data_IF_742211672650
#
_entry.id   IF_742211672650
#
_cell.length_a   1.000
_cell.length_b   1.000
_cell.length_c   1.000
_cell.angle_alpha   90.00
_cell.angle_beta   90.00
_cell.angle_gamma   90.00
#
_symmetry.space_group_name_H-M   'P 1'
#
loop_
_entity.id
_entity.type
_entity.pdbx_description
1 polymer ?
#
# COMPACT_ATOMS: atom_id res chain seq x y z
N UNK A 1 39.99 -16.57 7.08
CA UNK A 1 38.51 -16.97 6.08
C UNK A 1 37.26 -16.42 6.04
N UNK A 2 37.39 -15.05 5.41
CA UNK A 2 36.12 -14.51 4.75
C UNK A 2 35.13 -15.32 4.22
N UNK A 3 34.20 -15.60 4.81
CA UNK A 3 32.88 -16.42 4.46
C UNK A 3 32.01 -15.20 3.60
N UNK A 4 32.29 -14.54 2.59
CA UNK A 4 31.65 -13.94 1.80
C UNK A 4 29.94 -14.49 1.57
N UNK A 5 29.19 -14.71 2.34
CA UNK A 5 27.72 -14.01 2.47
C UNK A 5 27.54 -13.38 1.32
N UNK A 6 26.55 -14.04 0.17
CA UNK A 6 26.24 -12.73 -0.68
C UNK A 6 25.60 -12.04 0.08
N UNK A 7 25.68 -11.06 0.38
CA UNK A 7 24.81 -10.00 0.91
C UNK A 7 23.59 -10.01 -0.04
N UNK A 8 22.47 -10.36 0.28
CA UNK A 8 21.12 -10.29 0.10
C UNK A 8 20.26 -9.69 0.85
N UNK A 9 20.72 -8.67 1.08
CA UNK A 9 19.47 -6.78 1.15
C UNK A 9 18.21 -7.48 0.94
N UNK A 10 17.09 -7.40 2.05
CA UNK A 10 15.86 -7.98 1.85
C UNK A 10 16.25 -9.54 1.58
N UNK A 11 16.10 -9.87 2.02
CA UNK A 11 15.08 -11.64 2.13
C UNK A 11 13.76 -11.87 2.81
N UNK A 12 13.12 -11.88 1.55
CA UNK A 12 11.50 -11.81 1.10
C UNK A 12 10.91 -12.44 2.61
N UNK A 13 11.12 -13.33 3.01
CA UNK A 13 10.95 -14.37 4.03
C UNK A 13 10.93 -13.41 5.51
N UNK A 14 12.13 -13.12 5.41
CA UNK A 14 12.58 -12.77 6.83
C UNK A 14 12.23 -11.20 7.12
N UNK A 15 11.84 -10.32 5.93
CA UNK A 15 10.85 -9.09 6.23
C UNK A 15 9.06 -9.49 6.72
N UNK A 16 8.70 -10.74 5.98
CA UNK A 16 7.33 -11.27 6.50
C UNK A 16 7.39 -11.42 7.53
N UNK A 17 8.41 -12.41 7.88
CA UNK A 17 8.20 -12.75 9.27
C UNK A 17 8.39 -12.10 10.55
N UNK A 18 9.87 -11.10 10.25
CA UNK A 18 9.32 -9.74 11.10
C UNK A 18 8.13 -8.70 11.40
N UNK A 19 7.65 -8.98 10.12
CA UNK A 19 6.40 -7.83 9.92
C UNK A 19 5.39 -8.59 10.48
N UNK A 20 4.91 -9.97 10.49
CA UNK A 20 3.69 -10.44 10.68
C UNK A 20 4.08 -10.95 12.40
N UNK A 21 5.42 -11.01 13.30
CA UNK A 21 5.65 -11.13 14.64
C UNK A 21 5.19 -9.40 15.32
N UNK A 22 6.23 -8.24 14.66
CA UNK A 22 5.31 -6.93 15.36
C UNK A 22 3.91 -7.22 15.24
N UNK A 23 3.61 -7.30 14.29
CA UNK A 23 1.80 -6.83 13.97
C UNK A 23 0.88 -7.95 14.93
N UNK A 24 1.55 -9.16 15.10
CA UNK A 24 0.78 -10.30 16.30
C UNK A 24 1.48 -10.02 17.67
N UNK A 25 2.75 -9.13 17.86
CA UNK A 25 3.04 -8.80 19.22
C UNK A 25 2.23 -7.41 19.68
N UNK A 26 1.92 -6.62 18.97
CA UNK A 26 1.03 -5.85 18.87
C UNK A 26 -0.44 -5.44 18.93
N UNK A 27 -1.13 -6.93 18.23
CA UNK A 27 -2.12 -7.08 17.64
C UNK A 27 -3.66 -5.72 18.21
N UNK A 28 -3.79 -6.13 19.43
CA UNK A 28 -4.76 -5.42 20.04
C UNK A 28 -4.43 -3.66 19.80
N UNK A 29 -3.02 -3.40 20.10
CA UNK A 29 -3.26 -1.62 20.16
C UNK A 29 -3.05 -1.57 18.44
N UNK A 30 -2.44 -1.99 17.52
CA UNK A 30 -2.71 -2.08 16.22
C UNK A 30 -4.37 -1.62 16.12
N UNK A 31 -4.90 -3.06 15.94
CA UNK A 31 -5.87 -3.45 15.84
C UNK A 31 -7.22 -1.82 16.26
N UNK A 32 -6.87 -1.70 17.06
CA UNK A 32 -8.16 -0.39 17.89
C UNK A 32 -7.66 0.52 17.29
N UNK A 33 -6.44 0.99 16.92
CA UNK A 33 -5.89 2.16 16.29
C UNK A 33 -6.85 2.35 15.08
N UNK A 34 -6.16 1.04 14.24
CA UNK A 34 -7.01 1.00 13.18
C UNK A 34 -8.53 0.83 12.70
N UNK A 35 -8.77 0.51 13.79
CA UNK A 35 -10.85 0.56 14.10
C UNK A 35 -10.83 2.15 13.65
N UNK A 36 -10.86 2.55 15.37
CA UNK A 36 -10.43 4.21 15.48
C UNK A 36 -9.57 4.67 13.94
N UNK A 37 -8.92 5.01 13.70
CA UNK A 37 -8.89 5.42 12.39
C UNK A 37 -9.94 5.17 11.21
N UNK A 38 -10.05 3.80 11.34
CA UNK A 38 -11.13 3.63 9.50
C UNK A 38 -12.73 4.18 9.88
N UNK A 39 -12.99 4.08 11.26
CA UNK A 39 -14.25 4.88 11.79
C UNK A 39 -14.74 6.06 10.86
N UNK A 40 -13.24 7.44 11.05
CA UNK A 40 -12.94 8.23 10.61
C UNK A 40 -13.48 8.55 9.16
N UNK A 41 -13.28 7.01 8.23
CA UNK A 41 -13.59 7.30 6.80
C UNK A 41 -15.28 7.49 6.54
N UNK A 42 -15.51 7.63 7.56
CA UNK A 42 -17.45 7.80 7.15
C UNK A 42 -17.51 9.64 7.29
N UNK A 43 -16.53 10.32 7.82
CA UNK A 43 -16.07 12.09 7.40
C UNK A 43 -15.33 12.14 6.16
N UNK A 44 -15.87 12.51 5.20
CA UNK A 44 -15.01 12.88 4.03
C UNK A 44 -13.84 13.74 4.43
N UNK A 45 -12.86 13.72 3.42
CA UNK A 45 -11.53 14.95 3.59
C UNK A 45 -11.06 14.41 5.01
N UNK A 46 -11.54 15.64 6.12
CA UNK A 46 -11.05 15.30 7.35
C UNK A 46 -10.70 14.00 7.64
N UNK A 47 -12.02 13.27 8.11
CA UNK A 47 -11.45 11.83 8.27
C UNK A 47 -10.86 11.11 7.83
N UNK A 48 -10.36 11.27 5.93
CA UNK A 48 -9.68 10.62 5.37
C UNK A 48 -8.56 11.14 5.92
N UNK A 49 -8.01 12.40 5.64
CA UNK A 49 -6.66 12.90 6.37
C UNK A 49 -6.12 11.94 7.87
N UNK A 50 -7.48 12.14 8.74
CA UNK A 50 -7.49 11.72 10.34
C UNK A 50 -6.96 9.86 10.25
N UNK A 51 -7.18 9.47 9.26
CA UNK A 51 -7.66 7.88 9.29
C UNK A 51 -5.62 7.74 8.29
N UNK A 52 -5.74 8.49 7.34
CA UNK A 52 -4.15 8.17 7.13
C UNK A 52 -2.98 8.88 7.82
N UNK A 53 -3.04 9.46 9.03
CA UNK A 53 -2.21 10.09 10.20
C UNK A 53 -2.76 9.22 10.96
N UNK A 54 -3.21 8.20 11.21
CA UNK A 54 -3.50 6.94 11.89
C UNK A 54 -2.99 5.76 11.70
N UNK A 55 -2.64 6.00 10.32
CA UNK A 55 -2.21 5.18 9.41
C UNK A 55 -0.49 4.83 9.46
N UNK A 56 -0.05 5.98 9.32
CA UNK A 56 1.42 6.82 9.57
C UNK A 56 1.89 6.44 11.07
N UNK A 57 0.84 6.30 11.66
CA UNK A 57 1.44 6.31 13.14
C UNK A 57 1.68 4.95 13.83
N UNK A 58 0.71 4.30 13.30
CA UNK A 58 1.50 2.58 13.26
C UNK A 58 2.20 2.28 12.45
N UNK A 59 2.80 2.76 11.39
CA UNK A 59 3.79 2.51 10.44
C UNK A 59 5.13 2.98 11.24
N UNK A 60 4.74 4.20 11.75
CA UNK A 60 6.03 4.39 13.00
C UNK A 60 6.53 4.20 13.99
N UNK A 61 5.51 3.48 15.00
CA UNK A 61 5.31 2.39 16.03
C UNK A 61 5.67 1.25 15.39
N UNK A 62 5.42 0.69 14.26
CA UNK A 62 5.70 -0.59 14.19
C UNK A 62 7.77 -0.13 13.79
N UNK A 63 8.22 0.47 13.28
CA UNK A 63 9.59 1.26 12.87
C UNK A 63 10.32 1.59 13.77
N UNK A 64 9.64 2.27 15.21
CA UNK A 64 10.67 2.17 16.36
C UNK A 64 10.60 0.40 17.00
N UNK A 65 9.82 -0.41 16.73
CA UNK A 65 9.97 -1.59 17.41
C UNK A 65 11.07 -2.41 17.03
N UNK A 66 11.34 -2.29 15.26
CA UNK A 66 12.19 -2.52 14.64
C UNK A 66 13.45 -2.28 14.94
N UNK A 67 13.48 -0.70 15.09
CA UNK A 67 15.10 0.02 15.87
C UNK A 67 15.21 -0.12 17.27
N UNK A 68 14.43 -1.05 17.89
CA UNK A 68 14.30 -1.09 19.75
C UNK A 68 14.73 0.38 20.13
N UNK A 69 13.48 0.70 19.73
CA UNK A 69 13.36 2.23 20.76
C UNK A 69 12.20 2.31 20.31
N UNK A 70 11.44 1.74 21.19
CA UNK A 70 9.87 2.07 21.48
C UNK A 70 9.15 3.35 21.73
N UNK A 71 8.63 3.97 20.69
CA UNK A 71 8.34 5.23 20.86
C UNK A 71 6.49 5.06 21.93
N UNK A 72 6.22 5.74 22.74
CA UNK A 72 4.84 5.54 23.32
C UNK A 72 3.43 5.98 22.44
N UNK A 73 2.76 5.36 22.03
CA UNK A 73 1.77 5.48 21.12
C UNK A 73 0.75 6.95 21.20
N UNK A 74 0.64 7.65 22.61
CA UNK A 74 0.41 8.85 22.02
C UNK A 74 0.81 10.22 21.74
N UNK A 75 2.63 9.53 21.45
CA UNK A 75 3.81 10.74 20.88
C UNK A 75 3.63 10.83 19.43
N UNK A 76 3.57 9.23 18.99
CA UNK A 76 3.65 8.85 17.52
C UNK A 76 1.48 9.38 16.97
N UNK A 77 0.77 9.57 17.31
CA UNK A 77 -0.24 9.83 17.07
C UNK A 77 -0.27 11.57 17.40
N UNK A 78 0.18 12.08 18.38
CA UNK A 78 0.55 13.69 18.48
C UNK A 78 0.88 14.68 16.98
N UNK A 79 2.11 13.42 16.83
CA UNK A 79 3.38 13.86 16.15
C UNK A 79 2.73 13.69 14.52
N UNK A 80 1.71 12.84 14.09
CA UNK A 80 1.31 12.46 12.57
C UNK A 80 0.00 13.24 12.37
N UNK A 81 -0.67 13.43 13.55
CA UNK A 81 -1.86 14.37 13.32
C UNK A 81 -1.53 16.00 13.58
N UNK A 82 -0.46 16.38 13.46
CA UNK A 82 -0.24 17.31 13.45
C UNK A 82 0.11 17.75 11.47
N UNK A 83 0.69 16.65 11.19
CA UNK A 83 1.22 16.48 10.01
C UNK A 83 -0.32 15.96 8.78
N UNK A 84 -1.54 15.63 9.38
CA UNK A 84 -2.71 15.09 8.61
C UNK A 84 -2.78 15.08 7.42
N UNK A 85 -2.95 16.83 6.92
CA UNK A 85 -2.94 17.26 5.63
C UNK A 85 -1.98 17.33 4.60
N UNK A 86 -0.58 16.77 5.17
CA UNK A 86 0.85 16.10 4.25
C UNK A 86 0.46 14.69 4.22
N UNK A 87 -0.24 13.64 4.91
CA UNK A 87 -0.68 12.64 4.42
C UNK A 87 -2.04 12.54 3.18
N UNK A 88 -2.47 13.30 3.23
CA UNK A 88 -3.40 12.98 2.20
C UNK A 88 -3.05 14.11 0.72
N UNK A 89 -2.86 15.17 1.55
CA UNK A 89 -1.84 15.91 0.19
C UNK A 89 -1.15 15.16 -0.76
N UNK A 90 -0.17 13.81 0.07
CA UNK A 90 0.71 12.41 -0.22
C UNK A 90 0.07 11.30 -1.37
N UNK A 91 -1.10 11.20 -0.56
CA UNK A 91 -2.34 10.24 -0.96
C UNK A 91 -2.83 10.49 -2.52
N UNK A 92 -3.29 12.07 -2.48
CA UNK A 92 -3.94 12.77 -3.67
C UNK A 92 -2.78 12.53 -4.56
N UNK A 93 -1.42 12.93 -4.10
CA UNK A 93 -0.38 13.01 -5.20
C UNK A 93 -0.16 11.77 -6.17
N UNK A 94 0.28 10.24 -5.33
CA UNK A 94 0.54 9.31 -5.93
C UNK A 94 -1.24 8.99 -6.67
N UNK A 95 -2.11 9.29 -6.06
CA UNK A 95 -3.22 8.76 -6.46
C UNK A 95 -3.15 9.43 -8.37
N UNK A 96 -3.23 11.02 -8.29
CA UNK A 96 -2.81 11.60 -9.53
C UNK A 96 -1.67 11.10 -10.30
N UNK A 97 -0.66 10.64 -9.95
CA UNK A 97 0.14 10.23 -10.55
C UNK A 97 -0.30 8.71 -11.48
N UNK A 98 -0.84 7.73 -10.39
CA UNK A 98 -1.37 6.99 -11.13
C UNK A 98 -2.90 6.94 -12.14
N UNK A 99 -3.06 7.97 -11.88
CA UNK A 99 -4.39 8.18 -12.93
C UNK A 99 -3.84 8.26 -14.15
N UNK A 100 -2.63 9.26 -13.45
CA UNK A 100 -2.23 9.86 -14.79
C UNK A 100 -1.04 9.02 -16.12
N UNK A 101 -1.14 8.17 -15.43
CA UNK A 101 -0.60 6.79 -15.97
C UNK A 101 -1.45 6.16 -17.19
N UNK A 102 -2.17 5.99 -15.94
CA UNK A 102 -3.54 4.98 -16.38
C UNK A 102 -4.48 5.24 -17.83
N UNK A 103 -5.03 7.26 -17.43
CA UNK A 103 -5.48 7.79 -18.65
C UNK A 103 -4.34 7.70 -19.92
N UNK A 104 -3.01 8.43 -19.46
CA UNK A 104 -2.30 8.15 -20.46
C UNK A 104 -2.28 6.64 -21.26
N UNK A 105 -2.05 5.97 -20.77
CA UNK A 105 -1.67 4.47 -20.95
C UNK A 105 -2.84 4.26 -22.17
N UNK A 106 -4.07 4.01 -21.66
CA UNK A 106 -5.46 4.10 -22.00
C UNK A 106 -5.61 5.06 -23.65
N UNK A 107 -5.51 6.27 -23.83
CA UNK A 107 -5.37 6.75 -24.97
C UNK A 107 -4.44 6.36 -25.88
N UNK A 108 -3.22 5.99 -25.76
CA UNK A 108 -2.07 5.24 -26.43
C UNK A 108 -2.50 3.76 -27.18
N UNK A 109 -3.13 3.10 -26.08
CA UNK A 109 -3.88 1.73 -26.56
C UNK A 109 -4.98 2.02 -27.19
N UNK A 110 -6.26 2.66 -26.93
CA UNK A 110 -7.15 3.02 -27.85
C UNK A 110 -7.11 3.74 -28.76
N UNK A 111 -6.25 4.62 -29.05
CA UNK A 111 -5.70 4.92 -30.55
C UNK A 111 -4.92 3.97 -31.41
N UNK A 112 -4.00 3.14 -30.89
CA UNK A 112 -3.89 2.11 -31.63
C UNK A 112 -4.85 0.89 -32.55
N UNK A 113 -5.83 0.30 -31.39
CA UNK A 113 -7.38 -0.30 -31.64
C UNK A 113 -7.85 0.90 -32.63
N UNK A 114 -8.32 1.98 -32.30
CA UNK A 114 -8.78 2.80 -32.94
C UNK A 114 -8.59 2.64 -34.66
N UNK A 115 -7.05 2.86 -34.80
CA UNK A 115 -6.44 2.90 -36.34
C UNK A 115 -6.78 1.27 -36.76
N UNK A 116 -6.75 0.18 -36.03
CA UNK A 116 -6.64 -1.15 -36.68
C UNK A 116 -8.20 -1.23 -36.80
N UNK A 117 -9.13 -0.72 -36.14
CA UNK A 117 -10.16 -0.36 -37.05
C UNK A 117 -11.34 -0.10 -37.76
N UNK A 118 -10.47 1.00 -38.35
CA UNK A 118 -10.55 1.72 -39.33
C UNK A 118 -9.65 1.36 -40.74
N UNK A 119 -9.39 0.00 -40.56
CA UNK A 119 -8.38 -0.59 -41.60
C UNK A 119 -9.88 -1.35 -42.51
N UNK A 120 -10.84 -1.42 -41.48
CA UNK A 120 -11.81 -2.37 -42.45
C UNK A 120 -11.88 -3.40 -43.06
N UNK A 121 -10.59 -4.37 -42.48
CA UNK A 121 -10.50 -5.59 -42.79
C UNK A 121 -11.53 -6.90 -41.70
N UNK A 122 -12.13 -6.89 -42.81
CA UNK A 122 -13.41 -8.00 -42.04
C UNK A 122 -12.26 -9.14 -42.04
N UNK A 123 -11.42 -9.66 -41.18
CA UNK A 123 -10.69 -10.83 -41.43
C UNK A 123 -10.72 -11.67 -39.96
N UNK A 124 -11.14 -12.74 -39.63
CA UNK A 124 -10.69 -13.32 -37.89
C UNK A 124 -9.66 -13.19 -37.39
N UNK A 125 -8.46 -13.09 -38.33
CA UNK A 125 -7.16 -13.18 -38.05
C UNK A 125 -6.92 -11.76 -37.32
N UNK A 126 -7.57 -10.56 -37.83
CA UNK A 126 -7.30 -8.91 -37.34
C UNK A 126 -7.74 -8.77 -35.96
N UNK A 127 -9.05 -9.92 -36.33
CA UNK A 127 -9.75 -9.53 -34.66
C UNK A 127 -8.81 -10.18 -33.43
N UNK A 128 -8.59 -11.46 -33.80
CA UNK A 128 -7.54 -11.90 -32.86
C UNK A 128 -5.96 -11.14 -32.51
N UNK A 129 -5.53 -10.55 -33.44
CA UNK A 129 -4.52 -9.38 -33.68
C UNK A 129 -4.94 -8.37 -32.85
N UNK A 130 -6.20 -7.61 -32.53
CA UNK A 130 -6.45 -6.83 -31.66
C UNK A 130 -6.37 -7.15 -30.05
N UNK A 131 -7.22 -8.01 -30.15
CA UNK A 131 -7.54 -9.19 -28.90
C UNK A 131 -6.29 -9.28 -28.37
N UNK A 132 -5.00 -9.90 -28.82
CA UNK A 132 -3.84 -10.17 -28.42
C UNK A 132 -2.78 -8.76 -28.18
N UNK A 133 -2.79 -8.07 -28.71
CA UNK A 133 -2.54 -6.17 -28.35
C UNK A 133 -3.26 -5.80 -27.48
N UNK A 134 -4.66 -6.01 -27.26
CA UNK A 134 -5.10 -5.22 -25.97
C UNK A 134 -4.53 -5.87 -25.05
N UNK A 135 -4.86 -7.48 -24.99
CA UNK A 135 -4.51 -7.98 -24.00
C UNK A 135 -2.81 -8.33 -23.14
N UNK A 136 -1.96 -8.01 -24.39
CA UNK A 136 -0.79 -7.74 -24.04
C UNK A 136 -0.45 -6.14 -23.48
N UNK A 137 -1.22 -5.43 -24.12
CA UNK A 137 -1.04 -4.05 -23.63
C UNK A 137 -1.30 -3.95 -22.01
N UNK A 138 -2.38 -4.57 -21.88
CA UNK A 138 -3.18 -4.40 -20.61
C UNK A 138 -2.06 -4.95 -19.40
N UNK A 139 -1.48 -6.62 -19.58
CA UNK A 139 -0.54 -7.11 -19.09
C UNK A 139 0.63 -6.11 -18.71
N UNK A 140 1.07 -5.20 -19.98
CA UNK A 140 2.43 -4.09 -20.01
C UNK A 140 1.69 -2.91 -18.60
N UNK A 141 0.42 -2.54 -18.75
CA UNK A 141 0.10 -1.38 -18.25
C UNK A 141 0.14 -2.05 -16.54
N UNK A 142 -0.31 -3.15 -16.23
CA UNK A 142 -0.34 -4.01 -14.85
C UNK A 142 1.19 -4.29 -14.07
N UNK A 143 1.88 -4.59 -14.83
CA UNK A 143 3.19 -4.83 -14.82
C UNK A 143 3.94 -3.37 -14.42
N UNK A 144 3.71 -2.29 -15.22
CA UNK A 144 4.30 -1.15 -14.91
C UNK A 144 3.43 -0.06 -13.72
N UNK A 145 2.42 -0.82 -13.72
CA UNK A 145 1.95 -0.05 -12.23
C UNK A 145 2.21 -0.51 -11.12
N UNK A 146 2.34 -2.15 -11.04
CA UNK A 146 2.97 -3.09 -10.04
C UNK A 146 4.24 -2.43 -9.97
N UNK A 147 5.51 -1.65 -10.89
CA UNK A 147 6.95 -0.80 -10.64
C UNK A 147 6.55 -0.04 -9.96
N UNK A 148 5.71 1.03 -10.64
CA UNK A 148 5.69 2.55 -9.97
C UNK A 148 5.07 1.94 -8.35
N UNK A 149 4.03 1.20 -7.70
CA UNK A 149 3.42 0.84 -6.80
C UNK A 149 4.77 0.91 -6.00
N UNK A 150 5.92 -0.03 -6.15
CA UNK A 150 6.71 -0.43 -5.79
C UNK A 150 7.55 0.27 -5.38
N UNK A 151 7.72 1.65 -5.90
CA UNK A 151 8.78 2.87 -6.34
C UNK A 151 7.70 3.53 -4.93
N UNK A 152 6.66 3.59 -4.91
CA UNK A 152 5.80 4.94 -4.19
C UNK A 152 5.82 3.95 -2.94
N UNK A 153 5.60 2.91 -2.58
CA UNK A 153 5.30 2.14 -1.69
C UNK A 153 5.60 2.70 -0.06
N UNK A 154 6.66 3.08 0.05
CA UNK A 154 7.46 3.33 1.35
C UNK A 154 7.29 5.12 1.53
N UNK A 155 6.72 5.79 0.66
CA UNK A 155 6.55 7.07 0.85
C UNK A 155 5.70 7.79 2.52
N UNK A 156 4.93 6.68 2.40
CA UNK A 156 3.71 7.12 3.76
C UNK A 156 4.43 6.92 4.97
N UNK A 157 5.57 5.69 5.19
CA UNK A 157 6.60 5.49 6.50
C UNK A 157 7.51 6.72 6.28
N UNK A 158 8.38 7.37 5.17
CA UNK A 158 8.80 8.42 4.86
C UNK A 158 8.36 9.76 5.61
N UNK A 159 7.14 10.06 5.34
CA UNK A 159 6.73 10.85 5.69
C UNK A 159 5.89 10.68 7.17
N UNK A 160 5.82 9.86 7.73
CA UNK A 160 5.39 9.40 9.51
C UNK A 160 6.49 9.86 10.13
N UNK A 161 7.51 9.38 9.73
CA UNK A 161 9.03 9.34 10.50
C UNK A 161 10.14 10.54 10.29
N UNK A 162 10.29 11.15 9.14
CA UNK A 162 11.24 12.21 8.72
C UNK A 162 11.00 13.65 9.08
N UNK A 163 11.24 13.91 10.18
CA UNK A 163 10.49 15.31 10.42
C UNK A 163 10.85 16.79 9.49
N UNK A 164 11.44 16.87 8.35
CA UNK A 164 11.11 18.18 7.36
C UNK A 164 10.77 17.27 5.73
N UNK A 165 9.97 16.63 6.02
CA UNK A 165 9.42 16.30 4.80
C UNK A 165 8.15 16.60 4.17
N UNK A 166 7.99 17.35 3.22
CA UNK A 166 6.41 17.35 2.71
C UNK A 166 6.18 16.05 1.73
N UNK A 167 4.94 16.25 1.62
CA UNK A 167 4.74 14.86 0.17
C UNK A 167 4.91 15.11 -1.04
N UNK A 168 5.53 16.23 -1.46
CA UNK A 168 6.72 15.97 -2.37
C UNK A 168 8.16 15.60 -2.06
N UNK A 169 8.18 15.91 -1.17
CA UNK A 169 10.11 15.33 -1.10
C UNK A 169 9.68 13.77 -0.68
N UNK A 170 8.81 13.57 0.34
CA UNK A 170 8.78 12.22 0.62
C UNK A 170 8.48 10.93 -0.88
N UNK A 171 7.56 12.05 -1.40
CA UNK A 171 7.37 10.89 -3.06
C UNK A 171 9.36 10.48 -3.75
N UNK A 172 9.98 11.94 -3.76
CA UNK A 172 11.25 11.90 -4.12
C UNK A 172 12.22 11.20 -3.31
N UNK A 173 12.12 11.14 -2.29
CA UNK A 173 13.06 10.11 -1.69
C UNK A 173 13.01 9.18 -1.15
N UNK A 174 11.52 8.64 -1.38
CA UNK A 174 11.19 6.88 -1.72
C UNK A 174 11.64 6.62 -2.80
N UNK A 175 11.58 7.54 -4.17
CA UNK A 175 12.21 6.92 -5.41
C UNK A 175 13.56 6.86 -5.48
N UNK A 176 14.43 7.49 -4.87
CA UNK A 176 15.90 7.60 -4.89
C UNK A 176 15.94 5.92 -4.00
N UNK A 177 15.36 5.93 -2.85
CA UNK A 177 15.86 4.82 -1.55
C UNK A 177 15.18 3.48 -2.18
N UNK A 178 14.34 3.31 -3.43
CA UNK A 178 13.78 2.57 -3.67
C UNK A 178 14.37 1.78 -5.11
N UNK A 179 15.39 2.86 -5.40
CA UNK A 179 15.53 2.42 -6.90
C UNK A 179 16.42 1.02 -7.08
N UNK A 180 17.38 0.49 -6.09
CA UNK A 180 18.41 -0.74 -6.16
C UNK A 180 17.47 -2.16 -5.80
N UNK A 181 16.10 -1.96 -5.36
CA UNK A 181 15.20 -2.81 -4.21
C UNK A 181 14.08 -3.58 -4.97
N UNK A 182 13.67 -2.86 -6.55
CA UNK A 182 12.64 -2.33 -6.56
C UNK A 182 11.80 -4.10 -7.02
N UNK A 183 12.14 -4.77 -7.63
CA UNK A 183 11.91 -6.30 -7.48
C UNK A 183 11.77 -7.46 -6.10
N UNK A 184 12.72 -6.90 -5.33
CA UNK A 184 12.26 -7.24 -3.65
C UNK A 184 11.16 -7.02 -3.24
N UNK A 185 11.03 -5.27 -3.23
CA UNK A 185 9.28 -4.86 -2.72
C UNK A 185 8.57 -5.08 -3.23
N UNK A 186 8.75 -5.32 -4.75
CA UNK A 186 7.44 -6.61 -5.40
C UNK A 186 6.99 -7.69 -4.98
N UNK A 187 8.32 -8.47 -5.09
CA UNK A 187 8.01 -9.87 -4.45
C UNK A 187 7.60 -9.55 -3.05
N UNK A 188 7.88 -9.43 -2.11
CA UNK A 188 7.49 -8.78 -0.89
C UNK A 188 5.73 -8.60 -0.78
N UNK A 189 5.40 -7.59 -1.74
CA UNK A 189 4.23 -6.92 -1.81
C UNK A 189 3.53 -7.83 -2.72
N UNK A 190 3.71 -8.91 -3.37
CA UNK A 190 3.28 -10.70 -3.45
C UNK A 190 3.18 -11.03 -2.96
N UNK A 191 3.95 -11.61 -1.85
CA UNK A 191 3.45 -12.35 -0.98
C UNK A 191 3.19 -12.33 0.32
N UNK A 192 2.37 -10.56 0.84
CA UNK A 192 1.94 -10.34 1.44
C UNK A 192 0.50 -10.23 0.98
N UNK A 193 0.69 -9.56 0.08
CA UNK A 193 -1.16 -10.21 -0.79
C UNK A 193 -0.78 -11.11 -0.76
N UNK A 194 -0.62 -12.01 -0.73
CA UNK A 194 -0.93 -14.04 -1.23
C UNK A 194 -1.09 -14.15 0.28
N UNK A 195 -0.97 -14.05 1.58
CA UNK A 195 -0.92 -14.20 2.36
C UNK A 195 -2.18 -13.32 3.20
N UNK A 196 -2.95 -12.66 2.62
CA UNK A 196 -3.54 -11.96 3.29
C UNK A 196 -4.98 -12.53 2.24
N UNK A 197 -5.35 -13.19 1.24
CA UNK A 197 -6.32 -13.74 0.52
C UNK A 197 -7.50 -14.54 1.08
N UNK A 198 -7.17 -15.30 2.31
CA UNK A 198 -8.20 -15.69 2.98
C UNK A 198 -8.99 -14.40 3.31
N UNK A 199 -8.82 -13.31 3.93
CA UNK A 199 -9.24 -12.16 4.34
C UNK A 199 -10.55 -11.68 3.40
N UNK A 200 -10.13 -11.37 1.98
CA UNK A 200 -11.11 -11.05 0.81
C UNK A 200 -11.97 -11.88 0.79
N UNK A 201 -11.69 -13.71 0.73
CA UNK A 201 -12.72 -14.39 0.53
C UNK A 201 -13.72 -14.28 1.37
N UNK A 202 -13.45 -14.48 2.91
CA UNK A 202 -13.88 -14.52 4.13
C UNK A 202 -14.59 -13.42 4.19
N UNK A 203 -14.56 -12.23 3.74
CA UNK A 203 -15.30 -10.74 3.72
C UNK A 203 -16.22 -11.54 2.49
N UNK A 204 -16.28 -11.53 1.36
CA UNK A 204 -17.17 -11.80 0.64
C UNK A 204 -18.13 -13.26 1.08
N UNK A 205 -17.71 -14.22 1.75
CA UNK A 205 -19.20 -15.50 2.17
C UNK A 205 -19.64 -14.89 3.51
N UNK A 206 -18.98 -13.81 4.40
CA UNK A 206 -19.85 -13.11 5.64
C UNK A 206 -20.84 -12.30 4.68
N UNK A 207 -20.51 -11.55 3.62
CA UNK A 207 -21.71 -10.42 2.96
C UNK A 207 -22.26 -11.36 2.27
N UNK A 208 -21.74 -12.28 1.57
CA UNK A 208 -22.92 -13.13 1.12
C UNK A 208 -24.33 -13.73 1.87
N UNK A 209 -23.64 -14.29 3.00
CA UNK A 209 -24.64 -14.95 3.85
C UNK A 209 -25.54 -14.15 4.71
N UNK A 210 -25.17 -12.61 4.65
CA UNK A 210 -25.81 -11.62 5.73
C UNK A 210 -26.68 -10.83 4.37
N UNK A 211 -26.56 -10.80 3.23
CA UNK A 211 -27.53 -10.36 2.48
C UNK A 211 -28.59 -11.62 1.97
N UNK A 212 -28.03 -13.05 1.90
CA UNK A 212 -29.17 -14.39 2.02
C UNK A 212 -29.94 -14.27 3.05
N UNK A 213 -29.66 -13.29 3.87
CA UNK A 213 -30.73 -13.70 5.11
C UNK A 213 -31.00 -12.14 5.51
N UNK A 214 -30.76 -11.44 4.98
CA UNK A 214 -31.72 -10.18 4.87
C UNK A 214 -32.61 -9.96 4.23
N UNK A 215 -32.26 -10.44 2.85
CA UNK A 215 -33.33 -10.42 1.78
C UNK A 215 -34.53 -11.51 2.09
N UNK A 216 -34.05 -12.26 2.54
CA UNK A 216 -35.53 -13.38 2.98
C UNK A 216 -36.30 -13.33 4.41
N UNK A 217 -35.80 -12.07 4.98
CA UNK A 217 -36.71 -11.65 6.63
C UNK A 217 -37.33 -10.77 5.68
N UNK A 218 -36.79 -9.56 5.26
CA UNK A 218 -37.21 -8.02 5.13
C UNK A 218 -37.65 -7.69 4.01
N UNK A 219 -38.43 -7.07 3.45
CA UNK A 219 -38.97 -6.53 2.08
C UNK A 219 -37.63 -5.55 1.64
N UNK A 220 -37.59 -5.61 0.23
CA UNK A 220 -36.81 -4.54 -0.59
C UNK A 220 -36.50 -3.31 0.10
N UNK A 221 -37.04 -2.67 0.43
CA UNK A 221 -36.53 -1.29 0.70
C UNK A 221 -36.37 -1.23 1.64
N UNK A 222 -36.01 -1.94 3.27
CA UNK A 222 -35.79 -1.99 3.97
C UNK A 222 -34.12 -2.73 4.53
N UNK A 223 -34.28 -3.66 2.97
CA UNK A 223 -33.21 -4.51 2.75
C UNK A 223 -31.74 -3.99 2.32
N UNK A 224 -32.63 -3.11 1.64
CA UNK A 224 -30.89 -2.31 0.92
C UNK A 224 -30.03 -1.20 2.32
N UNK A 225 -30.68 -1.21 2.96
CA UNK A 225 -30.29 -0.24 4.13
C UNK A 225 -29.73 -0.95 4.90
N UNK A 226 -30.22 -2.07 5.30
CA UNK A 226 -29.34 -3.04 6.60
C UNK A 226 -28.24 -3.72 5.59
N UNK A 227 -28.65 -4.18 4.24
CA UNK A 227 -27.18 -4.54 3.46
C UNK A 227 -26.16 -3.55 3.63
N UNK A 228 -26.22 -2.02 3.23
CA UNK A 228 -25.35 -1.07 3.49
C UNK A 228 -24.89 -0.64 4.80
N UNK A 229 -25.58 -0.97 5.67
CA UNK A 229 -24.98 -1.33 7.14
C UNK A 229 -24.02 -2.30 7.35
N UNK A 230 -24.51 -3.10 6.92
CA UNK A 230 -23.76 -4.42 7.50
C UNK A 230 -22.39 -4.33 6.28
N UNK A 231 -22.31 -3.90 4.99
CA UNK A 231 -21.17 -4.05 3.90
C UNK A 231 -20.19 -3.01 5.07
N UNK A 232 -20.83 -1.81 4.98
CA UNK A 232 -19.41 -0.71 5.72
C UNK A 232 -18.71 -1.37 7.23
N UNK A 233 -19.83 -1.68 8.28
CA UNK A 233 -19.04 -2.38 9.03
C UNK A 233 -18.62 -3.42 9.05
N UNK A 234 -18.28 -4.61 8.32
CA UNK A 234 -17.90 -5.72 7.59
C UNK A 234 -16.37 -4.70 7.15
N UNK A 235 -16.18 -4.67 5.97
CA UNK A 235 -15.54 -3.63 5.27
C UNK A 235 -14.80 -2.91 6.31
N UNK A 236 -15.14 -1.76 7.17
CA UNK A 236 -14.00 -1.52 8.48
C UNK A 236 -13.52 -2.48 9.19
N UNK A 237 -14.01 -3.59 9.42
CA UNK A 237 -13.60 -4.74 10.77
C UNK A 237 -12.84 -5.21 10.11
N UNK A 238 -12.88 -5.39 8.75
CA UNK A 238 -11.48 -6.37 7.86
C UNK A 238 -10.40 -5.29 7.32
N UNK A 239 -10.76 -4.09 7.20
CA UNK A 239 -9.67 -3.62 6.83
C UNK A 239 -8.66 -3.01 8.04
N UNK A 240 -9.53 -2.87 9.69
CA UNK A 240 -8.36 -2.85 10.27
C UNK A 240 -7.71 -4.13 10.88
N UNK A 241 -7.99 -4.69 10.27
CA UNK A 241 -7.33 -6.10 10.46
C UNK A 241 -6.24 -6.24 9.35
N UNK A 242 -6.55 -5.86 8.11
CA UNK A 242 -5.31 -6.27 7.00
C UNK A 242 -4.53 -5.03 7.01
N UNK A 243 -4.96 -3.93 7.52
CA UNK A 243 -4.43 -2.48 7.06
C UNK A 243 -2.74 -2.83 8.15
N UNK A 244 -2.58 -3.00 9.51
CA UNK A 244 -1.97 -2.90 10.34
C UNK A 244 -0.43 -4.01 9.68
N UNK A 245 -0.99 -5.01 9.39
CA UNK A 245 0.24 -5.77 8.80
C UNK A 245 0.48 -4.85 7.41
N UNK A 246 -0.20 -4.55 6.72
CA UNK A 246 0.78 -4.06 5.38
C UNK A 246 1.53 -2.75 5.89
N UNK A 247 1.16 -2.10 7.12
CA UNK A 247 2.08 -1.08 7.88
C UNK A 247 3.07 -1.79 8.94
N UNK A 248 2.99 -2.56 8.95
CA UNK A 248 4.18 -3.04 10.44
C UNK A 248 5.23 -3.96 9.17
N UNK A 249 4.91 -4.52 7.45
CA UNK A 249 6.01 -4.95 6.74
C UNK A 249 6.28 -3.42 6.29
N UNK A 250 5.64 -2.55 5.69
CA UNK A 250 6.38 -1.25 5.31
C UNK A 250 7.39 -0.47 6.00
N UNK A 251 7.62 -1.17 7.49
CA UNK A 251 8.11 -0.27 8.43
C UNK A 251 9.37 -1.05 8.62
N UNK A 252 9.47 -2.61 8.30
CA UNK A 252 10.50 -3.08 8.36
C UNK A 252 11.34 -2.96 6.91
N UNK A 253 10.78 -3.06 5.97
CA UNK A 253 11.37 -2.68 4.53
C UNK A 253 12.32 -1.73 4.35
N UNK A 254 11.56 -0.48 5.19
CA UNK A 254 12.10 1.05 5.26
C UNK A 254 14.07 0.85 6.29
N UNK A 255 13.54 0.11 7.37
CA UNK A 255 14.64 0.04 8.34
C UNK A 255 15.84 -0.76 7.51
N UNK A 256 15.32 -1.89 6.79
CA UNK A 256 16.26 -2.50 5.90
C UNK A 256 17.09 -1.44 5.27
N UNK A 257 16.29 -0.96 4.47
CA UNK A 257 16.73 0.03 3.21
C UNK A 257 17.91 1.18 3.32
N UNK A 258 17.31 1.65 4.50
CA UNK A 258 18.48 2.59 5.29
C UNK A 258 19.71 2.13 6.01
N UNK A 259 19.45 1.01 6.94
CA UNK A 259 20.52 0.68 7.21
C UNK A 259 21.82 -0.15 6.25
N UNK A 260 21.09 -0.61 4.89
CA UNK A 260 21.53 -0.90 4.02
C UNK A 260 22.57 0.54 2.99
N UNK A 261 21.63 1.33 3.26
CA UNK A 261 22.59 2.89 2.51
C UNK A 261 23.18 3.30 3.42
N UNK A 262 23.11 3.41 4.68
CA UNK A 262 24.07 3.62 5.46
C UNK A 262 25.59 2.76 6.04
N UNK A 263 25.40 1.83 5.11
CA UNK A 263 26.48 0.84 5.13
C UNK A 263 27.34 0.75 3.85
N UNK A 264 26.40 1.24 2.67
CA UNK A 264 26.81 1.60 1.87
C UNK A 264 27.43 3.14 1.60
N UNK A 265 27.36 3.92 2.64
CA UNK A 265 27.88 5.14 2.95
C UNK A 265 28.91 5.87 3.38
N UNK A 266 29.15 4.73 4.13
CA UNK A 266 29.74 4.42 5.41
C UNK A 266 31.25 3.30 4.49
N UNK A 267 30.91 3.00 4.10
CA UNK A 267 32.03 2.46 2.79
C UNK A 267 32.22 3.25 1.75
N UNK A 268 31.64 4.04 1.38
CA UNK A 268 32.39 4.83 0.17
C UNK A 268 32.59 6.26 0.82
N UNK A 269 32.92 6.88 2.25
CA UNK A 269 33.52 7.99 2.70
C UNK A 269 32.55 9.10 1.97
N UNK A 270 31.22 8.80 2.65
CA UNK A 270 30.51 9.81 2.24
C UNK A 270 29.34 10.38 3.13
N UNK A 271 29.45 10.37 4.82
CA UNK A 271 28.79 10.01 5.71
C UNK A 271 27.64 11.52 5.01
N UNK A 272 26.15 11.10 4.65
CA UNK A 272 25.26 11.99 5.43
C UNK A 272 24.75 11.44 6.75
N UNK A 273 24.90 12.27 7.92
CA UNK A 273 24.58 11.78 8.93
C UNK A 273 23.63 12.49 8.94
N UNK A 274 22.17 11.54 9.03
CA UNK A 274 21.11 12.28 9.23
C UNK A 274 20.70 11.96 10.77
N UNK A 275 21.06 13.20 11.59
CA UNK A 275 20.28 13.27 13.30
C UNK A 275 18.95 12.86 12.73
N UNK A 276 18.53 11.93 13.53
CA UNK A 276 17.36 11.70 13.97
C UNK A 276 17.12 11.79 15.21
#
# INVERSE_FOLDING_TARGET
>A
MTNQYPQNSLSISDVIIAGFRIYRDHFKQYFTMALVGCLWLIVPVYGWAKCLATLGAIARLAFFEVSERPEPPSDAKRYTNKRQWSFLGQLLLVGLIIIGIFIGFSMVLGTAIFIFMKLNIETFWLSWLIFLLAVFGFIILYLGLMWISARLYICDVILALEDQTNAKKSIKNSWEITEESEFQIMGIFIVAVLATLPFPIATRFILLLSRLLINSLVTAEVAVGLNLLVLSTVLIAMGALTIPFFKSIKAVIYYDLINHQDEQDLVTDNPKILEI
#
